data_IF_341417262053
#
_entry.id   IF_341417262053
#
_cell.length_a   1.000
_cell.length_b   1.000
_cell.length_c   1.000
_cell.angle_alpha   90.00
_cell.angle_beta   90.00
_cell.angle_gamma   90.00
#
_symmetry.space_group_name_H-M   'P 1'
#
loop_
_entity.id
_entity.type
_entity.pdbx_description
1 polymer ?
#
# COMPACT_ATOMS: atom_id res chain seq x y z
N UNK A 1 -9.74 12.99 -7.23
CA UNK A 1 -8.32 12.56 -7.24
C UNK A 1 -7.35 12.03 -7.92
N UNK A 2 -5.64 12.91 -7.95
CA UNK A 2 -4.76 12.08 -8.87
C UNK A 2 -3.91 11.46 -8.47
N UNK A 3 -3.92 10.51 -9.33
CA UNK A 3 -2.43 9.42 -8.42
C UNK A 3 -1.27 10.01 -9.38
N UNK A 4 -0.45 10.12 -8.35
CA UNK A 4 1.32 10.58 -8.53
C UNK A 4 1.72 8.90 -8.15
N UNK A 5 3.32 9.60 -8.83
CA UNK A 5 4.01 8.36 -8.85
C UNK A 5 5.71 9.11 -8.41
N UNK A 6 6.15 8.33 -7.05
CA UNK A 6 7.50 8.81 -6.88
C UNK A 6 8.61 8.00 -7.06
N UNK A 7 9.28 8.20 -7.48
CA UNK A 7 10.62 7.69 -7.69
C UNK A 7 11.79 8.21 -6.33
N UNK A 8 12.45 6.84 -6.29
CA UNK A 8 13.70 7.34 -5.18
C UNK A 8 15.03 7.09 -5.42
N UNK A 9 15.83 7.75 -5.24
CA UNK A 9 17.03 7.18 -5.48
C UNK A 9 17.54 6.08 -4.49
N UNK A 10 17.75 4.88 -5.07
CA UNK A 10 18.47 3.92 -4.08
C UNK A 10 20.19 3.77 -3.71
N UNK A 11 20.21 4.52 -2.03
CA UNK A 11 21.68 4.09 -1.82
C UNK A 11 22.24 2.96 -2.22
N UNK A 12 23.87 3.01 -2.74
CA UNK A 12 24.83 1.84 -3.07
C UNK A 12 24.45 0.68 -2.04
N UNK A 13 24.46 0.76 -0.90
CA UNK A 13 24.74 0.19 0.27
C UNK A 13 23.13 -0.80 0.24
N UNK A 14 22.00 -0.31 -0.17
CA UNK A 14 20.76 -1.39 -0.26
C UNK A 14 20.35 -1.92 -1.40
N UNK A 15 21.16 -1.38 -2.31
CA UNK A 15 20.92 -2.02 -3.78
C UNK A 15 21.54 -3.90 -4.07
N UNK A 16 22.60 -3.65 -3.57
CA UNK A 16 22.64 -5.61 -2.96
C UNK A 16 21.64 -6.62 -2.21
N UNK A 17 20.77 -5.54 -1.30
CA UNK A 17 19.97 -5.84 -0.45
C UNK A 17 18.27 -6.16 -1.37
N UNK A 18 18.32 -5.42 -2.33
CA UNK A 18 17.16 -5.34 -3.25
C UNK A 18 17.30 -6.33 -4.66
N UNK A 19 16.38 -7.05 -5.15
CA UNK A 19 16.43 -7.70 -6.59
C UNK A 19 15.81 -6.35 -7.58
N UNK A 20 16.19 -7.00 -8.69
CA UNK A 20 16.35 -6.06 -10.15
C UNK A 20 15.09 -5.46 -10.14
N UNK A 21 13.57 -6.22 -10.05
CA UNK A 21 12.53 -5.77 -9.99
C UNK A 21 12.54 -4.62 -9.31
N UNK A 22 12.77 -4.54 -7.46
CA UNK A 22 12.18 -3.77 -6.40
C UNK A 22 13.18 -2.28 -7.01
N UNK A 23 14.16 -2.75 -7.86
CA UNK A 23 14.87 -1.59 -8.13
C UNK A 23 14.31 -1.13 -9.16
N UNK A 24 13.69 -1.38 -10.04
CA UNK A 24 13.40 -0.91 -11.51
C UNK A 24 12.29 -0.02 -10.95
N UNK A 25 11.42 -0.72 -9.85
CA UNK A 25 10.46 -0.21 -9.73
C UNK A 25 10.41 1.17 -8.86
N UNK A 26 11.32 1.57 -8.21
CA UNK A 26 11.59 2.00 -7.08
C UNK A 26 13.06 3.38 -7.80
N UNK A 27 13.42 3.09 -8.85
CA UNK A 27 14.03 4.26 -9.65
C UNK A 27 13.33 4.32 -10.81
N UNK A 28 12.80 3.87 -11.64
CA UNK A 28 12.03 4.36 -12.69
C UNK A 28 10.92 3.70 -12.88
N UNK A 29 10.07 2.95 -12.85
CA UNK A 29 8.51 3.00 -12.95
C UNK A 29 7.65 3.65 -11.42
N UNK A 30 8.49 4.28 -10.10
CA UNK A 30 7.79 4.56 -9.08
C UNK A 30 6.76 3.96 -8.20
N UNK A 31 6.59 4.27 -7.29
CA UNK A 31 5.78 4.34 -6.51
C UNK A 31 4.31 4.90 -6.74
N UNK A 32 2.97 4.49 -6.34
CA UNK A 32 2.08 5.04 -6.81
C UNK A 32 1.47 5.62 -5.18
N UNK A 33 1.15 6.98 -5.23
CA UNK A 33 0.41 7.78 -3.97
C UNK A 33 -0.71 8.67 -4.35
N UNK A 34 -1.59 8.84 -3.07
CA UNK A 34 -2.36 10.33 -3.11
C UNK A 34 -2.29 11.35 -2.37
N UNK A 35 -2.08 12.05 -2.75
CA UNK A 35 -1.59 13.40 -1.86
C UNK A 35 -3.09 13.86 -0.99
N UNK A 36 -4.12 13.95 -1.34
CA UNK A 36 -5.13 14.95 -0.90
C UNK A 36 -5.72 14.08 0.15
N UNK A 37 -5.06 13.29 0.91
CA UNK A 37 -5.92 12.27 2.07
C UNK A 37 -4.82 12.28 3.35
N UNK A 38 -3.70 12.10 3.21
CA UNK A 38 -2.83 12.21 4.32
C UNK A 38 -2.34 10.58 4.12
N UNK A 39 -3.24 9.86 3.66
CA UNK A 39 -2.69 8.59 3.95
C UNK A 39 -2.25 8.61 2.54
N UNK A 40 -0.93 7.17 2.80
CA UNK A 40 -0.08 6.59 1.82
C UNK A 40 0.49 7.47 0.88
N UNK A 41 1.22 8.48 1.90
CA UNK A 41 2.34 9.81 1.63
C UNK A 41 3.72 9.23 1.22
N UNK A 42 4.01 9.42 0.29
CA UNK A 42 5.51 8.89 -0.10
C UNK A 42 6.79 9.51 0.88
N UNK A 43 7.29 8.86 0.86
CA UNK A 43 8.84 9.82 2.22
C UNK A 43 9.67 10.33 0.88
N UNK A 44 10.20 11.37 1.91
CA UNK A 44 11.37 12.38 1.06
C UNK A 44 11.94 11.45 0.16
N UNK A 45 12.78 10.32 0.86
CA UNK A 45 13.36 9.64 0.47
C UNK A 45 13.51 8.25 1.28
N UNK A 46 14.17 6.95 0.72
CA UNK A 46 14.11 5.62 1.01
C UNK A 46 15.23 6.00 2.37
N UNK A 47 14.02 5.27 3.60
CA UNK A 47 14.51 4.93 5.11
C UNK A 47 14.51 3.51 5.58
N UNK A 48 15.59 3.06 6.13
CA UNK A 48 15.82 1.61 6.69
C UNK A 48 15.36 2.16 8.13
N UNK A 49 14.46 1.20 8.79
CA UNK A 49 13.83 1.07 10.52
C UNK A 49 15.16 0.87 10.83
N UNK A 50 14.59 1.63 12.15
CA UNK A 50 15.86 1.11 13.41
C UNK A 50 16.77 -0.05 13.43
N UNK A 51 15.59 -1.49 12.80
CA UNK A 51 16.26 -2.49 13.17
C UNK A 51 17.32 -2.72 11.85
N UNK A 52 17.13 -2.48 10.94
CA UNK A 52 17.44 -2.82 9.59
C UNK A 52 17.00 -3.74 9.03
N UNK A 53 15.65 -4.04 9.27
CA UNK A 53 15.49 -5.30 8.42
C UNK A 53 14.49 -4.67 7.40
N UNK A 54 13.71 -3.79 7.49
CA UNK A 54 12.39 -3.11 6.45
C UNK A 54 13.21 -1.54 5.76
N UNK A 55 12.75 -1.35 4.75
CA UNK A 55 12.95 -0.44 3.60
C UNK A 55 11.99 -0.22 3.43
N UNK A 56 11.55 1.28 4.32
CA UNK A 56 10.72 2.43 4.37
C UNK A 56 10.44 2.46 2.95
N UNK A 57 9.26 3.44 2.35
CA UNK A 57 9.07 4.08 1.33
C UNK A 57 7.83 5.34 1.73
N UNK A 58 6.82 4.60 2.39
CA UNK A 58 5.91 5.41 2.55
C UNK A 58 5.23 5.22 3.48
N UNK A 59 4.30 6.55 4.09
CA UNK A 59 3.61 6.80 5.63
C UNK A 59 2.39 6.42 5.06
N UNK A 60 1.23 5.59 5.94
CA UNK A 60 0.29 5.07 5.87
C UNK A 60 -0.69 5.41 6.79
N UNK A 61 -0.25 6.40 7.97
CA UNK A 61 -0.97 7.43 9.01
C UNK A 61 -0.02 7.56 10.28
N UNK A 62 -0.78 8.02 11.07
CA UNK A 62 -0.06 8.34 11.93
C UNK A 62 0.67 7.20 12.89
N UNK A 63 2.10 7.76 12.70
CA UNK A 63 3.00 6.67 12.97
C UNK A 63 3.19 5.34 12.39
N UNK A 64 2.60 4.83 11.20
CA UNK A 64 2.57 4.11 10.46
C UNK A 64 2.98 3.76 8.92
N UNK A 65 3.77 2.85 8.65
CA UNK A 65 5.00 2.99 7.57
C UNK A 65 4.88 1.91 6.66
N UNK A 66 4.39 2.02 5.26
CA UNK A 66 4.73 0.60 4.64
C UNK A 66 6.30 0.60 3.91
N UNK A 67 6.81 -0.61 3.82
CA UNK A 67 8.19 -0.65 3.28
C UNK A 67 8.08 -2.41 2.66
N UNK A 68 9.55 -2.71 2.73
CA UNK A 68 9.77 -4.20 2.03
C UNK A 68 10.47 -4.50 3.23
N UNK A 69 10.51 -5.62 3.65
CA UNK A 69 11.01 -6.65 4.54
C UNK A 69 12.15 -7.30 3.47
N UNK A 70 13.38 -6.70 3.96
CA UNK A 70 14.45 -6.93 3.06
C UNK A 70 14.87 -8.64 3.46
N UNK A 71 14.57 -9.24 4.49
CA UNK A 71 14.41 -10.86 4.30
C UNK A 71 13.60 -12.00 3.30
N UNK A 72 12.66 -11.18 3.23
CA UNK A 72 11.02 -12.01 2.73
C UNK A 72 10.78 -11.38 1.12
N UNK A 73 11.55 -9.90 1.03
CA UNK A 73 11.16 -9.42 0.08
C UNK A 73 9.38 -9.43 -0.46
N UNK A 74 8.68 -9.30 1.29
CA UNK A 74 7.39 -9.03 0.99
C UNK A 74 7.33 -7.27 1.56
N UNK A 75 6.12 -6.87 1.19
CA UNK A 75 5.32 -5.58 0.98
C UNK A 75 4.94 -5.96 2.85
N UNK A 76 5.29 -5.22 3.50
CA UNK A 76 4.83 -5.15 4.57
C UNK A 76 3.94 -3.50 5.40
N UNK A 77 2.82 -3.27 6.26
CA UNK A 77 3.18 -2.53 7.41
C UNK A 77 3.25 -2.58 8.52
N UNK A 78 3.99 -1.57 8.53
CA UNK A 78 4.72 -0.84 9.92
C UNK A 78 3.64 -0.15 10.84
N UNK A 79 2.92 -0.96 11.59
CA UNK A 79 1.83 -0.09 12.58
C UNK A 79 2.61 0.07 13.63
N UNK A 80 1.71 1.36 14.77
CA UNK A 80 2.60 1.82 15.83
C UNK A 80 3.60 0.99 16.79
N UNK A 81 4.61 1.75 16.90
CA UNK A 81 5.74 0.68 17.72
C UNK A 81 5.57 -0.08 18.87
N UNK A 82 5.66 -1.73 18.39
CA UNK A 82 5.20 -2.99 19.37
C UNK A 82 4.43 -3.62 18.55
N UNK A 83 3.70 -3.39 17.81
CA UNK A 83 2.49 -3.99 17.19
C UNK A 83 3.14 -5.29 16.01
N UNK A 84 2.23 -5.91 15.85
CA UNK A 84 3.37 -6.77 14.54
C UNK A 84 2.68 -6.03 13.11
N UNK A 85 4.19 -6.48 12.25
CA UNK A 85 3.90 -5.76 10.82
C UNK A 85 2.48 -6.54 10.37
N UNK A 86 1.82 -5.58 9.59
CA UNK A 86 0.45 -6.55 8.84
C UNK A 86 1.40 -6.96 7.38
N UNK A 87 1.09 -8.23 6.68
CA UNK A 87 1.40 -8.14 5.60
C UNK A 87 0.56 -7.19 4.81
N UNK A 88 1.30 -6.54 3.36
CA UNK A 88 0.29 -6.10 2.41
C UNK A 88 0.38 -6.79 0.89
N UNK A 89 1.52 -7.03 0.60
CA UNK A 89 1.94 -7.70 -0.91
C UNK A 89 2.81 -9.16 -0.83
N UNK A 90 2.82 -9.84 -1.11
CA UNK A 90 3.86 -10.64 -2.19
C UNK A 90 5.01 -10.11 -2.59
N UNK A 91 5.44 -8.96 -2.89
CA UNK A 91 5.75 -8.02 -4.16
C UNK A 91 6.07 -7.04 -4.19
N UNK A 92 6.82 -6.08 -4.58
CA UNK A 92 6.78 -4.50 -4.70
C UNK A 92 6.11 -4.08 -6.30
N UNK A 93 5.80 -5.19 -6.89
CA UNK A 93 5.58 -5.13 -8.29
C UNK A 93 3.94 -5.54 -8.38
N UNK A 94 3.31 -6.27 -6.96
CA UNK A 94 1.73 -6.60 -6.49
C UNK A 94 1.79 -5.59 -6.03
N UNK A 95 2.44 -5.05 -5.16
CA UNK A 95 1.99 -3.67 -4.34
C UNK A 95 1.27 -2.74 -5.66
N UNK A 96 2.42 -2.48 -6.46
CA UNK A 96 2.22 -1.17 -7.58
C UNK A 96 0.51 -1.45 -7.70
N UNK A 97 0.78 -2.75 -8.42
CA UNK A 97 -0.45 -3.32 -8.58
C UNK A 97 -1.69 -2.77 -8.06
N UNK A 98 -1.87 -3.67 -6.60
CA UNK A 98 -3.02 -3.95 -5.68
C UNK A 98 -3.77 -2.08 -5.16
N UNK A 99 -2.52 -0.91 -5.29
CA UNK A 99 -2.76 0.10 -5.37
C UNK A 99 -3.04 1.03 -6.26
N UNK A 100 -3.12 0.31 -7.60
CA UNK A 100 -3.66 1.05 -8.94
C UNK A 100 -5.26 0.38 -8.88
N UNK A 101 -4.93 -0.51 -8.44
CA UNK A 101 -6.71 -1.49 -8.24
C UNK A 101 -7.62 -0.94 -7.47
N UNK A 102 -7.03 -0.16 -6.35
CA UNK A 102 -7.79 0.72 -4.90
C UNK A 102 -7.71 1.45 -5.66
N UNK A 103 -7.34 2.57 -6.18
CA UNK A 103 -6.99 3.86 -6.85
C UNK A 103 -8.28 3.71 -7.74
N UNK A 104 -8.44 2.83 -8.71
CA UNK A 104 -9.07 2.70 -10.21
C UNK A 104 -10.69 2.16 -9.61
N UNK A 105 -10.73 1.88 -8.17
CA UNK A 105 -11.71 0.54 -8.02
C UNK A 105 -12.58 1.95 -7.10
N UNK A 106 -12.14 2.82 -6.17
CA UNK A 106 -12.83 4.17 -5.66
C UNK A 106 -13.79 4.85 -6.78
N UNK A 107 -15.09 4.80 -6.68
CA UNK A 107 -16.12 5.95 -6.58
C UNK A 107 -16.21 7.09 -5.04
N UNK A 108 -15.26 7.67 -5.17
CA UNK A 108 -15.50 8.93 -3.96
C UNK A 108 -15.18 10.00 -4.37
N UNK A 109 -16.61 10.12 -5.74
CA UNK A 109 -16.60 11.39 -5.69
C UNK A 109 -17.08 12.15 -4.83
N UNK A 110 -17.37 13.34 -3.96
CA UNK A 110 -18.55 13.56 -3.22
C UNK A 110 -19.72 13.85 -4.02
N UNK A 111 -20.15 12.52 -4.46
CA UNK A 111 -21.69 12.94 -4.90
C UNK A 111 -22.92 13.32 -3.50
N UNK A 112 -23.26 14.29 -3.81
CA UNK A 112 -24.64 14.96 -2.85
C UNK A 112 -25.13 13.91 -1.66
N UNK A 113 -24.99 12.84 -2.14
CA UNK A 113 -25.76 11.51 -1.90
C UNK A 113 -24.61 10.31 -0.97
N UNK A 114 -25.05 10.17 -0.30
CA UNK A 114 -24.04 9.10 0.71
C UNK A 114 -24.22 7.40 -0.03
N UNK A 115 -23.73 7.10 -0.40
CA UNK A 115 -24.46 5.29 -0.88
C UNK A 115 -25.04 4.86 -0.32
N UNK A 116 -25.91 4.12 -0.01
CA UNK A 116 -26.02 3.18 0.31
C UNK A 116 -25.19 1.80 1.06
N UNK A 117 -25.85 1.16 1.71
CA UNK A 117 -24.82 0.39 2.59
C UNK A 117 -24.41 -1.13 1.83
N UNK A 118 -25.46 -1.38 0.85
CA UNK A 118 -25.55 -2.17 -0.24
C UNK A 118 -24.83 -2.23 -1.38
N UNK A 119 -24.38 -0.36 -1.86
CA UNK A 119 -23.29 -0.22 -2.62
C UNK A 119 -22.21 -0.49 -2.35
N UNK A 120 -21.58 -0.11 -0.75
CA UNK A 120 -20.31 -0.05 -0.12
C UNK A 120 -20.04 -1.68 -0.26
N UNK A 121 -21.10 -2.80 0.49
CA UNK A 121 -20.62 -3.69 0.19
C UNK A 121 -20.39 -4.72 -0.44
N UNK A 122 -20.54 -4.15 -1.79
CA UNK A 122 -20.47 -4.51 -3.21
C UNK A 122 -18.58 -4.22 -3.89
N UNK A 123 -18.99 -2.68 -3.53
CA UNK A 123 -16.98 -2.44 -3.71
C UNK A 123 -16.07 -2.67 -3.07
N UNK A 124 -16.36 -3.47 -1.85
CA UNK A 124 -15.81 -3.86 -0.52
C UNK A 124 -15.35 -5.47 -1.28
N UNK A 125 -16.59 -6.15 -1.32
CA UNK A 125 -16.40 -7.20 -2.32
C UNK A 125 -15.52 -7.37 -3.57
N UNK A 126 -15.95 -6.85 -5.00
CA UNK A 126 -15.13 -6.21 -5.77
C UNK A 126 -13.28 -5.81 -5.24
N UNK A 127 -13.17 -5.20 -4.76
CA UNK A 127 -11.87 -4.84 -4.15
C UNK A 127 -11.20 -6.10 -3.81
N UNK A 128 -11.82 -6.48 -2.64
CA UNK A 128 -10.93 -7.86 -2.51
C UNK A 128 -10.86 -8.99 -3.39
N UNK A 129 -12.57 -8.66 -3.98
CA UNK A 129 -11.81 -9.86 -5.39
C UNK A 129 -10.17 -9.68 -6.22
N UNK A 130 -10.31 -7.92 -6.76
CA UNK A 130 -9.30 -7.64 -7.45
C UNK A 130 -7.92 -7.94 -6.87
N UNK A 131 -7.46 -7.66 -5.57
CA UNK A 131 -6.50 -7.79 -4.67
C UNK A 131 -6.14 -9.28 -4.57
N UNK A 132 -7.46 -10.05 -4.39
CA UNK A 132 -6.74 -11.88 -4.41
C UNK A 132 -6.59 -12.12 -5.64
N UNK A 133 -7.05 -12.01 -6.89
CA UNK A 133 -6.21 -11.85 -8.25
C UNK A 133 -4.99 -11.23 -8.66
N UNK A 134 -4.27 -10.22 -8.15
CA UNK A 134 -3.23 -9.88 -7.85
C UNK A 134 -2.04 -10.43 -7.35
N UNK A 135 -2.69 -10.94 -6.13
CA UNK A 135 -1.79 -11.21 -4.70
C UNK A 135 -2.69 -12.09 -3.67
N UNK A 136 -3.09 -13.58 -3.75
CA UNK A 136 -4.33 -14.07 -3.23
C UNK A 136 -3.70 -14.28 -1.63
N UNK A 137 -2.70 -13.88 -1.13
CA UNK A 137 -2.15 -13.95 0.22
C UNK A 137 -2.42 -11.94 1.01
N UNK A 138 -2.27 -11.55 -0.30
CA UNK A 138 -2.87 -9.55 0.36
C UNK A 138 -4.52 -9.70 0.23
N UNK A 139 -5.06 -10.19 -0.04
CA UNK A 139 -6.60 -10.69 0.39
C UNK A 139 -7.24 -11.85 1.20
N UNK A 140 -6.09 -12.24 2.04
CA UNK A 140 -6.40 -12.96 3.46
C UNK A 140 -6.78 -11.96 4.49
N UNK A 141 -7.01 -12.73 6.00
CA UNK A 141 -7.96 -11.88 6.83
C UNK A 141 -6.23 -11.07 7.26
N UNK A 142 -6.75 -9.76 8.43
CA UNK A 142 -5.46 -9.19 9.04
C UNK A 142 -4.67 -8.66 8.09
N UNK A 143 -4.58 -8.42 6.54
CA UNK A 143 -4.02 -7.60 6.23
C UNK A 143 -3.96 -6.74 5.66
N UNK A 144 -3.29 -5.42 5.10
CA UNK A 144 -3.25 -4.19 5.20
C UNK A 144 -4.91 -4.24 4.20
N UNK A 145 -4.77 -4.79 2.90
CA UNK A 145 -6.02 -4.60 2.07
C UNK A 145 -7.11 -5.27 2.67
N UNK A 146 -6.76 -6.14 3.63
CA UNK A 146 -8.37 -6.89 4.19
C UNK A 146 -9.04 -5.50 4.94
N UNK A 147 -8.09 -4.93 5.97
CA UNK A 147 -8.34 -3.46 6.64
C UNK A 147 -8.88 -2.45 5.81
N UNK A 148 -8.51 -1.73 4.15
CA UNK A 148 -9.20 -0.99 3.30
C UNK A 148 -10.27 -1.50 2.84
N UNK A 149 -10.47 -2.84 2.57
CA UNK A 149 -11.63 -3.34 2.32
C UNK A 149 -12.79 -3.05 3.09
N UNK A 150 -12.28 -3.20 4.97
CA UNK A 150 -13.49 -3.06 5.96
C UNK A 150 -13.93 -1.70 5.85
N UNK A 151 -13.03 -0.89 5.65
CA UNK A 151 -13.13 0.71 5.47
C UNK A 151 -13.97 0.92 4.27
N UNK A 152 -13.95 0.60 3.10
CA UNK A 152 -14.36 0.77 2.23
C UNK A 152 -16.14 0.52 2.61
N UNK A 153 -16.64 -0.84 3.12
CA UNK A 153 -17.57 -1.23 3.51
C UNK A 153 -17.96 -0.02 4.45
N UNK A 154 -17.67 0.33 5.21
CA UNK A 154 -17.68 1.14 6.29
C UNK A 154 -18.46 2.66 5.99
N UNK A 155 -17.58 3.13 5.35
CA UNK A 155 -17.76 4.38 4.66
C UNK A 155 -16.61 5.47 5.32
N UNK A 156 -15.18 4.17 5.52
CA UNK A 156 -14.88 5.23 6.29
C UNK A 156 -12.98 4.82 6.00
N UNK A 157 -13.23 4.68 4.55
CA UNK A 157 -11.70 4.43 3.84
C UNK A 157 -10.88 5.73 3.72
N UNK A 158 -11.27 6.92 4.15
CA UNK A 158 -10.66 8.41 4.07
C UNK A 158 -9.47 8.50 5.25
#
# INVERSE_FOLDING_TARGET
MNVYVKCFEIPDRLRASLNPDECEVLEVDGIPFIDEYGAFSPLDGLRVDPSGHYLLFCESGIDSFVGIDLMSHHVIELLDPGRRPCFANSSLGQYVASFRAFTAGLPYTPHDIAPDDDTLGAAAQQFRSMIKDIDPRAAEGNTMWDEVSWDIANGDWQ
#
